data_IF_243197672008
#
_entry.id   IF_243197672008
#
_cell.length_a   1.000
_cell.length_b   1.000
_cell.length_c   1.000
_cell.angle_alpha   90.00
_cell.angle_beta   90.00
_cell.angle_gamma   90.00
#
_symmetry.space_group_name_H-M   'P 1'
#
loop_
_entity.id
_entity.type
_entity.pdbx_description
1 polymer ?
#
# COMPACT_ATOMS: atom_id res chain seq x y z
N UNK A 1 8.46 8.58 0.41
CA UNK A 1 8.07 7.25 -0.91
C UNK A 1 7.47 8.59 -2.19
N UNK A 2 6.61 9.25 -2.20
CA UNK A 2 6.05 10.04 -2.70
C UNK A 2 6.40 11.44 -3.59
N UNK A 3 7.55 11.46 -2.62
CA UNK A 3 8.44 12.66 -2.75
C UNK A 3 9.03 12.13 -3.78
N UNK A 4 9.85 11.12 -3.72
CA UNK A 4 10.78 10.93 -4.59
C UNK A 4 10.15 10.22 -5.96
N UNK A 5 9.39 9.42 -5.79
CA UNK A 5 8.27 9.41 -7.01
C UNK A 5 8.01 10.78 -7.79
N UNK A 6 8.00 11.88 -7.38
CA UNK A 6 7.80 12.96 -7.76
C UNK A 6 8.98 13.39 -8.10
N UNK A 7 9.93 13.34 -8.06
CA UNK A 7 11.25 13.76 -8.43
C UNK A 7 11.32 12.46 -9.78
N UNK A 8 11.46 11.27 -9.73
CA UNK A 8 12.10 10.72 -10.95
C UNK A 8 11.31 10.84 -11.92
N UNK A 9 9.46 10.96 -11.72
CA UNK A 9 8.65 11.62 -12.63
C UNK A 9 9.27 13.38 -13.58
N UNK A 10 9.62 13.96 -12.59
CA UNK A 10 10.06 15.04 -13.19
C UNK A 10 11.10 15.15 -14.11
N UNK A 11 11.83 14.11 -14.34
CA UNK A 11 13.15 13.54 -15.22
C UNK A 11 12.17 13.63 -16.60
N UNK A 12 11.57 12.42 -17.08
CA UNK A 12 10.88 12.11 -17.93
C UNK A 12 9.24 12.55 -18.25
N UNK A 13 8.40 12.53 -16.95
CA UNK A 13 6.79 12.89 -17.15
C UNK A 13 6.59 13.72 -16.14
N UNK A 14 7.58 15.24 -16.23
CA UNK A 14 6.62 16.27 -15.61
C UNK A 14 4.92 17.09 -15.42
N UNK A 15 4.59 16.23 -16.42
CA UNK A 15 3.40 16.68 -16.49
C UNK A 15 2.58 15.93 -15.24
N UNK A 16 3.25 14.93 -14.48
CA UNK A 16 2.81 13.87 -13.72
C UNK A 16 2.68 14.56 -12.51
N UNK A 17 1.89 14.79 -11.99
CA UNK A 17 1.95 15.49 -10.67
C UNK A 17 1.25 14.54 -9.44
N UNK A 18 2.17 14.14 -8.42
CA UNK A 18 1.53 13.49 -6.97
C UNK A 18 1.29 14.37 -6.11
N UNK A 19 -0.13 14.14 -5.24
CA UNK A 19 -0.41 14.42 -4.47
C UNK A 19 -0.49 13.00 -3.20
N UNK A 20 -0.77 12.94 -2.17
CA UNK A 20 -1.09 11.87 -1.24
C UNK A 20 -1.85 12.62 0.15
N UNK A 21 -2.26 11.32 0.47
CA UNK A 21 -3.31 11.45 1.82
C UNK A 21 -2.40 10.31 2.38
N UNK A 22 -2.21 10.28 3.34
CA UNK A 22 -1.38 8.99 4.37
C UNK A 22 -1.06 8.91 5.72
N UNK A 23 -2.11 8.23 6.39
CA UNK A 23 -1.67 8.58 7.80
C UNK A 23 -1.20 6.74 8.54
N UNK A 24 -0.68 7.16 9.87
CA UNK A 24 0.24 6.50 10.09
C UNK A 24 -0.80 5.12 11.01
N UNK A 25 -0.93 3.74 10.58
CA UNK A 25 -1.48 3.01 10.77
C UNK A 25 -2.89 2.83 10.62
N UNK A 26 -3.36 3.75 10.30
CA UNK A 26 -4.90 3.67 9.26
C UNK A 26 -4.89 3.03 8.44
N UNK A 27 -5.92 1.77 8.46
CA UNK A 27 -6.68 1.08 7.57
C UNK A 27 -7.08 1.60 6.31
N UNK A 28 -7.29 1.08 4.45
CA UNK A 28 -8.17 1.69 3.74
C UNK A 28 -9.52 1.82 4.64
N UNK A 29 -9.95 1.24 4.93
CA UNK A 29 -11.08 1.72 5.23
C UNK A 29 -11.47 2.90 6.71
N UNK A 30 -10.43 2.62 7.30
CA UNK A 30 -10.37 4.08 8.28
C UNK A 30 -10.17 5.31 7.69
N UNK A 31 -9.86 5.20 6.37
CA UNK A 31 -9.70 6.49 5.56
C UNK A 31 -11.24 6.72 5.50
N UNK A 32 -12.09 5.71 5.14
CA UNK A 32 -13.60 6.40 4.95
C UNK A 32 -14.40 6.69 6.41
N UNK A 33 -13.71 5.63 7.40
CA UNK A 33 -14.70 5.81 8.33
C UNK A 33 -14.20 6.22 9.67
N UNK A 34 -13.15 7.30 9.51
CA UNK A 34 -12.81 8.21 10.67
C UNK A 34 -12.23 9.61 10.21
N UNK A 35 -12.34 10.53 11.11
CA UNK A 35 -12.22 11.98 11.20
C UNK A 35 -10.82 11.76 11.59
N UNK A 36 -9.26 12.72 10.84
CA UNK A 36 -8.49 13.02 11.44
C UNK A 36 -8.45 14.33 12.62
N UNK A 37 -8.48 14.16 13.75
CA UNK A 37 -8.30 15.53 14.44
C UNK A 37 -7.13 15.76 14.47
N UNK A 38 -6.11 15.10 14.91
CA UNK A 38 -4.21 15.10 14.92
C UNK A 38 -3.47 14.56 14.43
N UNK A 39 -2.81 14.50 13.65
CA UNK A 39 -1.58 13.91 12.96
C UNK A 39 -0.57 14.38 12.87
N UNK A 40 0.70 13.95 13.35
CA UNK A 40 2.09 13.50 13.09
C UNK A 40 2.86 12.96 12.41
N UNK A 41 4.19 12.37 12.79
CA UNK A 41 4.88 11.37 12.05
C UNK A 41 4.71 10.10 12.55
N UNK A 42 4.36 10.28 14.00
CA UNK A 42 4.32 8.94 14.69
C UNK A 42 3.13 8.75 15.25
N UNK A 43 2.38 9.64 15.74
CA UNK A 43 1.08 9.88 16.15
C UNK A 43 -0.17 10.37 15.09
N UNK A 44 -1.62 9.72 15.51
CA UNK A 44 -2.53 10.27 15.16
C UNK A 44 -4.05 10.01 16.09
N UNK A 45 -4.53 11.10 15.85
CA UNK A 45 -5.55 11.06 16.46
C UNK A 45 -6.44 11.51 15.84
N UNK A 46 -7.89 10.27 15.69
CA UNK A 46 -9.33 9.86 15.46
C UNK A 46 -10.07 10.05 16.17
N UNK A 47 -11.45 10.41 15.53
CA UNK A 47 -13.03 9.90 15.97
C UNK A 47 -13.34 9.19 15.09
N UNK A 48 -14.76 8.48 14.98
CA UNK A 48 -15.44 7.68 14.21
C UNK A 48 -16.17 8.85 13.21
N UNK A 49 -16.36 9.11 12.12
CA UNK A 49 -17.21 9.61 11.14
C UNK A 49 -18.27 9.45 11.92
N UNK A 50 -19.12 11.00 11.87
CA UNK A 50 -20.89 10.71 11.95
C UNK A 50 -21.53 11.99 10.34
N UNK A 51 -22.93 11.33 10.89
CA UNK A 51 -23.38 12.41 9.67
C UNK A 51 -23.29 13.34 9.42
N UNK A 52 -23.31 14.16 7.70
CA UNK A 52 -22.42 15.19 7.69
C UNK A 52 -21.01 15.54 7.57
N UNK A 53 -20.23 14.61 8.63
CA UNK A 53 -18.81 14.63 8.35
C UNK A 53 -18.53 14.66 6.47
N UNK A 54 -17.69 15.10 6.34
CA UNK A 54 -16.79 14.85 5.10
C UNK A 54 -14.77 14.38 5.93
N UNK A 55 -14.63 12.81 5.76
CA UNK A 55 -13.17 12.87 5.87
C UNK A 55 -12.20 13.14 5.09
N UNK A 56 -10.78 13.38 5.12
CA UNK A 56 -9.68 14.02 4.58
C UNK A 56 -9.86 13.16 3.43
N UNK A 57 -9.53 11.96 3.27
CA UNK A 57 -9.59 11.14 2.16
C UNK A 57 -11.02 11.53 0.78
N UNK A 58 -12.18 11.66 1.12
CA UNK A 58 -13.57 11.98 0.88
C UNK A 58 -12.86 13.57 0.21
N UNK A 59 -12.63 14.52 0.73
CA UNK A 59 -12.05 15.62 0.42
C UNK A 59 -10.95 15.28 -0.79
N UNK A 60 -10.01 14.73 -0.40
CA UNK A 60 -9.05 14.87 -1.40
C UNK A 60 -9.02 13.68 -2.45
N UNK A 61 -10.51 13.24 -2.78
CA UNK A 61 -10.74 12.29 -4.06
C UNK A 61 -11.70 13.41 -4.48
N UNK A 62 -12.43 14.28 -4.27
CA UNK A 62 -13.52 15.19 -4.59
C UNK A 62 -12.93 16.43 -5.03
N UNK A 63 -11.60 16.75 -4.57
CA UNK A 63 -11.04 18.09 -4.97
C UNK A 63 -10.31 18.17 -6.57
N UNK A 64 -10.76 17.07 -7.19
CA UNK A 64 -10.35 17.10 -8.59
C UNK A 64 -10.25 15.97 -9.48
N UNK A 65 -10.33 15.87 -10.64
CA UNK A 65 -10.39 14.74 -11.31
C UNK A 65 -9.22 13.78 -11.73
N UNK A 66 -8.96 12.80 -10.36
CA UNK A 66 -7.54 12.23 -10.50
C UNK A 66 -7.32 11.43 -12.26
N UNK A 67 -6.40 11.42 -12.35
CA UNK A 67 -6.25 10.26 -13.23
C UNK A 67 -5.64 8.85 -13.12
N UNK A 68 -4.72 9.27 -11.69
CA UNK A 68 -4.35 8.03 -11.40
C UNK A 68 -4.84 8.25 -9.67
N UNK A 69 -5.55 6.67 -8.99
CA UNK A 69 -5.37 6.41 -7.96
C UNK A 69 -4.97 5.20 -7.58
N UNK A 70 -3.95 5.46 -6.50
CA UNK A 70 -3.06 4.22 -5.87
C UNK A 70 -3.34 4.29 -4.20
N UNK A 71 -3.87 3.33 -3.76
CA UNK A 71 -4.52 2.94 -2.82
C UNK A 71 -3.97 1.50 -1.73
N UNK A 72 -3.64 1.72 -0.62
CA UNK A 72 -2.46 0.46 0.18
C UNK A 72 -3.75 0.20 1.65
N UNK A 73 -3.67 -0.72 1.59
CA UNK A 73 -3.93 -0.82 3.75
C UNK A 73 -2.82 -2.27 3.81
N UNK A 74 -3.03 -2.26 5.11
CA UNK A 74 -2.15 -3.00 5.84
C UNK A 74 -1.86 -4.26 5.23
N UNK A 75 -0.83 -5.21 5.73
CA UNK A 75 -0.51 -6.37 5.46
C UNK A 75 -2.08 -7.30 5.72
N UNK A 76 -2.02 -7.67 7.08
CA UNK A 76 -3.11 -8.31 8.13
C UNK A 76 -4.24 -8.05 7.98
N UNK A 77 -4.89 -7.01 7.05
CA UNK A 77 -6.26 -6.71 6.77
C UNK A 77 -5.95 -7.40 5.53
N UNK A 78 -5.30 -7.86 4.72
CA UNK A 78 -5.56 -9.12 3.44
C UNK A 78 -5.27 -10.14 3.86
N UNK A 79 -4.78 -10.40 4.91
CA UNK A 79 -4.36 -12.20 5.16
C UNK A 79 -6.20 -12.73 5.74
N UNK A 80 -6.80 -11.66 6.72
CA UNK A 80 -7.55 -12.25 7.44
C UNK A 80 -8.90 -12.22 6.42
N UNK A 81 -9.53 -13.24 6.10
CA UNK A 81 -10.96 -13.00 4.94
C UNK A 81 -11.73 -11.99 5.32
N UNK A 82 -12.39 -11.97 6.92
CA UNK A 82 -13.62 -11.20 7.10
C UNK A 82 -13.15 -9.76 7.08
N UNK A 83 -11.63 -9.49 7.29
CA UNK A 83 -11.25 -8.06 7.00
C UNK A 83 -11.24 -7.85 6.09
N UNK A 84 -10.89 -8.80 4.94
CA UNK A 84 -11.04 -8.42 3.09
C UNK A 84 -12.30 -8.31 2.96
N UNK A 85 -12.98 -8.74 3.45
CA UNK A 85 -14.70 -9.20 2.85
C UNK A 85 -15.32 -7.78 3.03
N UNK A 86 -15.41 -7.39 4.51
CA UNK A 86 -16.24 -6.57 5.04
C UNK A 86 -15.18 -5.24 5.20
N UNK A 87 -14.06 -5.17 5.18
CA UNK A 87 -13.54 -3.75 5.22
C UNK A 87 -13.14 -3.29 4.08
N UNK A 88 -11.79 -4.06 3.43
CA UNK A 88 -11.19 -3.73 2.63
C UNK A 88 -11.72 -3.76 1.30
N UNK A 89 -12.83 -4.41 0.41
CA UNK A 89 -13.09 -4.67 -0.54
C UNK A 89 -14.25 -3.62 -0.62
N UNK A 90 -14.93 -3.02 0.58
CA UNK A 90 -16.12 -2.28 0.26
C UNK A 90 -15.40 -0.92 0.48
N UNK A 91 -14.39 -0.73 1.09
CA UNK A 91 -13.64 0.45 0.93
C UNK A 91 -13.02 1.03 -0.18
N UNK A 92 -12.42 -0.03 -1.10
CA UNK A 92 -12.38 -0.35 -2.68
C UNK A 92 -12.74 0.27 -3.49
N UNK A 93 -14.27 -0.40 -3.23
CA UNK A 93 -15.64 0.00 -3.79
C UNK A 93 -16.08 1.88 -3.53
N UNK A 94 -16.12 2.11 -2.52
CA UNK A 94 -16.69 3.19 -1.81
C UNK A 94 -15.48 4.37 -2.49
N UNK A 95 -14.14 4.42 -2.39
CA UNK A 95 -12.99 4.88 -3.28
C UNK A 95 -13.55 5.40 -4.66
N UNK A 96 -13.75 4.32 -5.57
CA UNK A 96 -14.25 4.01 -6.80
C UNK A 96 -15.40 4.70 -6.81
N UNK A 97 -16.57 4.76 -6.06
CA UNK A 97 -17.76 6.04 -6.20
C UNK A 97 -17.67 7.18 -6.52
N UNK A 98 -16.75 7.34 -4.96
CA UNK A 98 -16.29 8.78 -4.92
C UNK A 98 -15.59 9.63 -6.29
N UNK A 99 -14.81 9.15 -7.04
CA UNK A 99 -13.69 10.15 -8.22
C UNK A 99 -14.78 10.40 -9.26
N UNK A 100 -14.93 11.40 -9.57
CA UNK A 100 -15.86 11.60 -11.05
C UNK A 100 -15.03 11.78 -12.07
N UNK A 101 -14.27 10.95 -12.17
CA UNK A 101 -13.61 10.19 -13.73
C UNK A 101 -13.51 8.97 -14.10
N UNK A 102 -13.82 9.14 -14.68
CA UNK A 102 -14.65 7.42 -15.39
C UNK A 102 -13.21 6.78 -15.92
N UNK A 103 -12.63 7.94 -16.46
CA UNK A 103 -11.29 6.96 -17.22
C UNK A 103 -9.94 6.82 -16.20
N UNK A 104 -10.03 7.24 -14.63
CA UNK A 104 -9.18 7.21 -13.79
C UNK A 104 -8.87 5.43 -14.06
N UNK A 105 -7.83 5.49 -14.27
CA UNK A 105 -6.78 4.30 -13.74
C UNK A 105 -6.49 3.85 -11.81
N UNK A 106 -7.11 2.63 -11.56
CA UNK A 106 -6.95 2.20 -9.63
C UNK A 106 -6.15 1.54 -9.59
N UNK A 107 -4.78 1.56 -8.89
CA UNK A 107 -4.00 0.81 -8.66
C UNK A 107 -4.16 0.35 -7.54
N UNK A 108 -3.98 -1.02 -6.98
CA UNK A 108 -4.05 -1.38 -5.57
C UNK A 108 -2.45 -1.74 -5.25
N UNK A 109 -1.61 -1.28 -4.30
CA UNK A 109 -0.66 -1.62 -3.80
C UNK A 109 -0.47 -2.86 -3.29
N UNK A 110 -0.11 -3.67 -3.33
CA UNK A 110 0.44 -4.98 -2.66
C UNK A 110 1.34 -4.52 -2.12
N UNK A 111 0.93 -5.31 -0.89
CA UNK A 111 2.56 -5.28 0.20
C UNK A 111 3.14 -6.07 0.41
N UNK A 112 4.26 -6.23 0.98
CA UNK A 112 5.11 -7.30 1.16
C UNK A 112 5.48 -8.11 2.80
N UNK A 113 5.95 -8.96 2.67
CA UNK A 113 6.44 -9.80 3.97
C UNK A 113 6.62 -8.76 4.95
N UNK A 114 6.36 -9.20 6.84
CA UNK A 114 7.46 -8.87 7.41
C UNK A 114 8.19 -9.60 8.00
N UNK A 115 9.28 -9.09 8.66
CA UNK A 115 10.46 -10.68 9.33
C UNK A 115 9.43 -10.82 10.64
N UNK A 116 8.96 -12.37 10.43
CA UNK A 116 8.42 -12.98 11.76
C UNK A 116 9.23 -14.42 11.74
N UNK A 117 8.55 -14.80 13.03
CA UNK A 117 9.14 -16.10 13.51
C UNK A 117 8.14 -17.31 13.09
N UNK A 118 8.43 -18.64 12.64
CA UNK A 118 7.01 -18.82 12.08
C UNK A 118 7.38 -20.51 12.96
N UNK A 119 5.56 -21.05 13.10
CA UNK A 119 4.87 -20.42 12.38
C UNK A 119 3.89 -19.16 13.25
N UNK A 120 3.28 -18.31 11.98
CA UNK A 120 2.57 -17.38 12.48
C UNK A 120 1.03 -17.46 11.73
N UNK A 121 0.37 -16.62 13.28
CA UNK A 121 -0.86 -16.63 12.81
C UNK A 121 -1.63 -15.08 13.18
N UNK A 122 -1.89 -14.55 12.14
CA UNK A 122 -2.54 -13.01 12.65
C UNK A 122 -4.31 -13.03 13.11
N UNK A 123 -4.78 -12.62 13.72
CA UNK A 123 -6.12 -12.44 14.41
C UNK A 123 -6.31 -10.94 14.79
N UNK A 124 -7.73 -10.58 14.35
CA UNK A 124 -8.95 -9.53 15.01
C UNK A 124 -9.38 -9.67 15.50
N UNK A 125 -9.77 -9.22 16.55
CA UNK A 125 -11.38 -9.62 17.39
C UNK A 125 -12.67 -8.80 16.42
N UNK A 126 -13.88 -9.66 16.85
CA UNK A 126 -15.37 -8.89 15.93
C UNK A 126 -14.81 -7.74 15.90
N UNK A 127 -14.68 -7.01 17.39
CA UNK A 127 -14.43 -5.27 17.57
C UNK A 127 -13.78 -4.65 16.36
N UNK A 128 -12.93 -5.12 16.07
CA UNK A 128 -11.61 -4.30 15.18
C UNK A 128 -12.95 -4.67 13.34
N UNK A 129 -13.57 -5.61 13.25
CA UNK A 129 -14.20 -5.95 12.15
C UNK A 129 -16.02 -5.40 11.82
N UNK A 130 -16.10 -4.53 12.63
CA UNK A 130 -17.17 -4.47 13.55
C UNK A 130 -18.85 -4.66 13.88
N UNK A 131 -19.71 -4.07 13.93
CA UNK A 131 -20.78 -4.24 14.94
C UNK A 131 -21.67 -5.55 14.67
N UNK A 132 -21.27 -5.84 13.33
CA UNK A 132 -22.19 -7.20 13.02
C UNK A 132 -21.47 -8.49 13.40
N UNK A 133 -20.08 -8.65 14.18
CA UNK A 133 -19.48 -9.32 14.64
C UNK A 133 -19.59 -9.95 16.32
N UNK A 134 -19.41 -10.97 16.54
CA UNK A 134 -19.45 -10.85 18.10
C UNK A 134 -18.05 -10.42 18.58
N UNK A 135 -18.04 -9.34 19.39
CA UNK A 135 -16.83 -8.36 20.14
C UNK A 135 -15.89 -9.60 20.50
N UNK A 136 -16.10 -10.47 21.12
CA UNK A 136 -15.15 -11.34 21.99
C UNK A 136 -14.68 -12.50 21.04
N UNK A 137 -15.12 -12.96 19.88
CA UNK A 137 -14.67 -13.43 18.95
C UNK A 137 -13.11 -13.45 18.28
N UNK A 138 -12.55 -14.10 17.72
CA UNK A 138 -11.11 -14.24 16.99
C UNK A 138 -11.27 -15.08 15.78
N UNK A 139 -11.02 -13.84 14.70
CA UNK A 139 -11.12 -13.89 13.12
C UNK A 139 -9.81 -14.12 12.85
N UNK A 140 -9.12 -15.23 11.99
CA UNK A 140 -7.52 -15.45 12.28
C UNK A 140 -7.31 -15.62 10.41
N UNK A 141 -6.06 -15.44 9.64
CA UNK A 141 -5.43 -15.43 8.60
C UNK A 141 -5.66 -17.40 8.89
N UNK A 142 -5.48 -18.17 8.25
CA UNK A 142 -4.80 -19.21 7.89
C UNK A 142 -3.27 -18.85 8.56
N UNK A 143 -2.58 -20.39 9.22
CA UNK A 143 -1.28 -20.45 9.85
C UNK A 143 -0.56 -20.43 8.62
N UNK A 144 0.54 -19.69 9.12
CA UNK A 144 1.71 -19.45 8.03
C UNK A 144 2.93 -19.96 8.60
N UNK A 145 3.57 -20.62 8.14
CA UNK A 145 4.41 -21.72 8.02
C UNK A 145 6.02 -21.54 7.64
N UNK A 146 5.92 -20.78 6.65
CA UNK A 146 7.19 -19.78 6.17
C UNK A 146 6.90 -18.65 5.46
N UNK A 147 8.15 -17.67 4.96
CA UNK A 147 8.33 -16.84 4.52
C UNK A 147 7.61 -16.86 3.06
N UNK A 148 7.48 -17.94 2.19
CA UNK A 148 7.49 -18.10 0.88
C UNK A 148 5.48 -18.51 0.78
N UNK A 149 5.28 -19.15 1.59
CA UNK A 149 3.27 -19.14 2.24
C UNK A 149 3.11 -18.14 2.37
N UNK A 150 4.01 -16.83 3.11
CA UNK A 150 3.47 -15.88 3.40
C UNK A 150 3.30 -15.15 2.54
N UNK A 151 4.47 -14.69 1.59
CA UNK A 151 4.32 -13.99 0.43
C UNK A 151 2.99 -14.40 -0.24
N UNK A 152 2.85 -15.85 -1.43
CA UNK A 152 2.35 -16.18 -1.96
C UNK A 152 1.07 -16.14 -1.36
N UNK A 153 0.67 -15.73 -0.26
CA UNK A 153 -0.99 -15.61 0.29
C UNK A 153 -1.07 -14.27 0.61
N UNK A 154 -0.49 -13.06 0.55
CA UNK A 154 -0.29 -11.75 0.25
C UNK A 154 -0.43 -11.37 -1.33
N UNK A 155 -0.28 -12.45 -2.11
CA UNK A 155 -0.05 -11.65 -3.20
C UNK A 155 -1.16 -12.03 -3.86
N UNK A 156 -1.66 -13.69 -3.84
CA UNK A 156 -2.91 -14.46 -4.21
C UNK A 156 -4.41 -13.25 -3.58
N UNK A 157 -4.38 -12.51 -1.95
CA UNK A 157 -5.89 -12.07 -1.74
C UNK A 157 -5.54 -10.95 -2.52
N UNK A 158 -4.22 -10.10 -2.47
CA UNK A 158 -4.35 -9.03 -3.65
C UNK A 158 -4.71 -8.81 -5.05
N UNK A 159 -4.64 -9.75 -5.62
CA UNK A 159 -4.97 -10.06 -7.08
C UNK A 159 -6.24 -11.04 -7.22
N UNK A 160 -6.79 -11.47 -6.10
CA UNK A 160 -8.35 -11.47 -5.89
C UNK A 160 -8.91 -10.38 -5.79
N UNK A 161 -8.72 -9.64 -4.54
CA UNK A 161 -9.34 -7.90 -4.96
C UNK A 161 -9.33 -6.99 -6.00
N UNK A 162 -8.00 -6.97 -6.69
CA UNK A 162 -7.44 -6.76 -7.43
C UNK A 162 -8.39 -6.84 -9.29
N UNK A 163 -8.50 -8.06 -8.80
CA UNK A 163 -9.33 -8.61 -10.20
C UNK A 163 -10.86 -8.22 -9.71
N UNK A 164 -11.31 -8.73 -8.92
CA UNK A 164 -13.11 -8.35 -8.49
C UNK A 164 -13.38 -6.85 -8.49
N UNK A 165 -12.39 -6.24 -8.21
CA UNK A 165 -12.51 -4.46 -8.44
C UNK A 165 -12.52 -3.94 -9.91
N UNK A 166 -11.64 -4.65 -10.95
CA UNK A 166 -11.00 -4.38 -12.12
C UNK A 166 -10.17 -3.08 -11.73
N UNK A 167 -9.10 -3.63 -10.85
CA UNK A 167 -7.55 -2.79 -10.64
C UNK A 167 -6.68 -3.11 -11.12
N UNK A 168 -5.70 -2.36 -11.64
CA UNK A 168 -4.45 -2.84 -11.72
C UNK A 168 -3.71 -2.88 -10.32
N UNK A 169 -2.67 -3.91 -10.89
CA UNK A 169 -1.88 -4.84 -9.19
C UNK A 169 -0.50 -4.40 -9.41
N UNK A 170 0.27 -3.64 -8.14
CA UNK A 170 1.68 -3.35 -8.57
C UNK A 170 1.83 -4.59 -7.37
N UNK A 171 3.30 -4.93 -8.35
CA UNK A 171 4.64 -6.38 -7.72
C UNK A 171 5.07 -6.07 -6.67
N UNK A 172 4.89 -5.26 -5.82
CA UNK A 172 5.98 -4.93 -4.76
C UNK A 172 6.94 -6.14 -3.65
N UNK A 173 5.57 -6.94 -2.89
CA UNK A 173 5.89 -7.64 -2.50
C UNK A 173 6.76 -8.67 -3.22
N UNK A 174 6.45 -9.15 -4.73
CA UNK A 174 7.68 -10.16 -5.20
C UNK A 174 8.70 -9.67 -5.67
N UNK A 175 8.70 -7.78 -5.39
CA UNK A 175 10.30 -7.40 -5.79
C UNK A 175 10.90 -7.04 -4.66
N UNK A 176 10.31 -7.06 -3.74
CA UNK A 176 11.02 -6.66 -2.56
C UNK A 176 11.54 -8.18 -1.79
N UNK A 177 10.61 -9.78 -1.80
CA UNK A 177 11.19 -10.56 -1.64
C UNK A 177 12.32 -10.85 -2.53
N UNK A 178 12.76 -10.91 -3.78
CA UNK A 178 13.45 -11.15 -4.79
C UNK A 178 14.53 -10.02 -4.45
N UNK A 179 14.58 -8.89 -4.44
CA UNK A 179 15.66 -7.95 -3.68
C UNK A 179 16.52 -8.78 -2.66
N UNK A 180 15.75 -9.01 -1.24
CA UNK A 180 16.18 -9.18 -0.47
C UNK A 180 16.51 -10.81 -0.09
N UNK A 181 16.01 -11.63 -1.12
CA UNK A 181 16.97 -12.67 -1.70
C UNK A 181 18.04 -13.09 -2.04
N UNK A 182 17.98 -11.92 -3.82
CA UNK A 182 19.37 -11.98 -4.26
C UNK A 182 20.95 -11.29 -3.30
N UNK A 183 20.13 -9.97 -2.35
CA UNK A 183 21.20 -9.26 -2.11
C UNK A 183 20.80 -8.49 -0.65
N UNK A 184 21.31 -9.71 0.26
CA UNK A 184 20.60 -9.92 1.61
C UNK A 184 21.50 -8.81 2.07
N UNK A 185 22.80 -8.21 1.85
CA UNK A 185 22.91 -6.53 2.42
C UNK A 185 22.65 -5.63 2.32
N UNK A 186 21.49 -5.89 1.36
CA UNK A 186 20.72 -4.56 0.96
C UNK A 186 19.67 -4.57 2.15
N UNK A 187 19.24 -3.53 2.73
CA UNK A 187 18.34 -3.32 4.21
C UNK A 187 17.19 -2.45 3.13
N UNK A 188 16.14 -3.30 2.88
CA UNK A 188 15.47 -2.49 2.35
C UNK A 188 14.13 -2.14 3.30
N UNK A 189 13.94 -3.11 4.53
CA UNK A 189 13.60 -2.99 5.36
C UNK A 189 13.84 -1.98 6.95
N UNK A 190 13.99 -0.98 7.52
CA UNK A 190 14.29 -0.28 8.56
C UNK A 190 14.16 -1.08 9.80
N UNK A 191 12.76 -1.82 9.97
CA UNK A 191 12.54 -2.64 11.11
C UNK A 191 11.70 -4.21 10.83
N UNK A 192 10.98 -4.87 11.60
CA UNK A 192 10.15 -5.76 10.83
C UNK A 192 9.15 -5.85 10.02
N UNK A 193 8.77 -4.46 9.52
CA UNK A 193 7.68 -4.42 8.32
C UNK A 193 7.89 -2.97 7.43
N UNK A 194 8.48 -1.77 7.86
CA UNK A 194 8.73 -0.22 7.36
C UNK A 194 9.67 -0.26 6.58
N UNK A 195 9.29 0.00 5.45
CA UNK A 195 10.65 0.27 4.13
C UNK A 195 11.67 1.13 5.00
N UNK A 196 12.19 0.88 4.66
CA UNK A 196 14.02 1.76 5.07
C UNK A 196 13.79 2.87 3.50
N UNK A 197 14.86 4.28 4.01
CA UNK A 197 15.07 4.46 2.81
C UNK A 197 15.09 3.64 1.29
N UNK A 198 15.95 2.88 1.49
CA UNK A 198 16.66 1.76 0.79
C UNK A 198 15.06 1.13 -0.45
N UNK A 199 14.21 0.97 0.81
CA UNK A 199 12.91 0.50 0.38
C UNK A 199 12.14 1.44 -0.02
N UNK A 200 11.97 2.51 0.26
CA UNK A 200 11.03 3.39 -0.35
C UNK A 200 11.69 4.09 -1.39
N UNK A 201 13.18 3.93 -1.99
CA UNK A 201 13.32 4.41 -2.97
C UNK A 201 13.00 3.32 -4.28
N UNK A 202 13.07 1.61 -3.74
CA UNK A 202 12.73 0.80 -4.83
C UNK A 202 11.14 0.65 -4.54
N UNK A 203 10.09 1.35 -4.00
CA UNK A 203 9.00 1.53 -4.05
C UNK A 203 8.40 2.89 -5.38
N UNK A 204 9.60 3.67 -5.15
CA UNK A 204 9.32 4.47 -6.28
C UNK A 204 9.81 4.45 -7.45
N UNK A 205 10.62 3.32 -7.95
CA UNK A 205 11.30 2.99 -8.84
C UNK A 205 10.03 1.89 -9.83
N UNK A 206 9.50 1.04 -8.96
CA UNK A 206 8.19 0.31 -8.92
C UNK A 206 7.10 0.80 -9.49
N UNK A 207 6.39 2.12 -8.55
CA UNK A 207 5.35 3.08 -9.30
C UNK A 207 6.04 3.72 -10.55
N UNK A 208 7.17 4.17 -10.46
CA UNK A 208 7.80 4.95 -11.95
C UNK A 208 7.24 3.88 -12.65
N UNK A 209 7.74 3.08 -12.99
CA UNK A 209 7.67 1.92 -14.17
C UNK A 209 5.69 1.68 -14.50
N UNK A 210 5.32 1.10 -13.66
CA UNK A 210 3.75 1.09 -13.69
C UNK A 210 3.29 2.12 -14.09
N UNK A 211 3.06 3.50 -14.01
CA UNK A 211 2.91 4.15 -14.34
C UNK A 211 3.08 5.25 -15.56
N UNK A 212 4.44 4.64 -15.87
CA UNK A 212 5.01 5.49 -17.19
C UNK A 212 4.97 4.43 -18.57
N UNK A 213 5.55 3.39 -17.99
CA UNK A 213 5.79 1.96 -18.87
C UNK A 213 7.32 2.39 -19.09
N UNK A 214 7.99 3.33 -18.19
CA UNK A 214 9.30 3.05 -18.82
C UNK A 214 10.43 2.71 -17.76
N UNK A 215 11.45 2.46 -18.22
CA UNK A 215 12.40 1.64 -16.93
C UNK A 215 13.14 2.64 -16.45
N UNK A 216 12.85 2.32 -15.16
CA UNK A 216 13.62 3.53 -13.69
C UNK A 216 15.02 3.07 -13.84
N UNK A 217 15.66 2.17 -14.61
CA UNK A 217 16.99 2.35 -14.82
C UNK A 217 17.77 3.22 -15.60
N UNK A 218 16.56 3.73 -16.38
CA UNK A 218 17.46 5.06 -17.11
C UNK A 218 17.09 6.14 -16.65
N UNK A 219 16.84 6.71 -15.36
CA UNK A 219 16.39 7.62 -14.31
C UNK A 219 18.12 8.22 -14.20
N UNK A 220 18.62 9.64 -14.15
CA UNK A 220 19.89 9.80 -13.05
C UNK A 220 19.45 9.93 -11.66
N UNK A 221 17.83 10.26 -11.14
CA UNK A 221 17.18 10.47 -9.85
C UNK A 221 18.07 9.57 -9.05
N UNK A 222 18.73 9.69 -7.97
CA UNK A 222 19.32 8.21 -7.12
C UNK A 222 18.53 9.12 -6.06
N UNK A 223 17.96 9.56 -5.00
CA UNK A 223 17.56 9.63 -4.00
C UNK A 223 18.64 10.04 -2.63
N UNK A 224 19.99 10.66 -3.59
CA UNK A 224 21.19 10.64 -2.56
C UNK A 224 21.92 9.58 -1.83
N UNK A 225 21.19 8.03 -2.68
CA UNK A 225 22.12 7.11 -2.55
C UNK A 225 23.41 7.02 -3.46
N UNK A 226 23.90 5.76 -2.87
CA UNK A 226 25.38 5.28 -3.80
C UNK A 226 24.74 5.08 -4.75
N UNK A 227 25.83 5.17 -5.86
CA UNK A 227 25.09 5.45 -7.52
C UNK A 227 25.15 3.93 -7.75
N UNK A 228 25.98 3.18 -7.41
CA UNK A 228 26.28 1.55 -7.49
C UNK A 228 24.65 1.14 -6.94
N UNK A 229 24.26 1.53 -5.84
CA UNK A 229 23.49 1.10 -4.78
C UNK A 229 21.75 1.29 -5.53
N UNK A 230 21.85 2.33 -6.18
CA UNK A 230 20.61 3.10 -6.98
C UNK A 230 20.34 2.13 -8.42
N UNK A 231 21.68 1.81 -9.01
CA UNK A 231 21.45 1.32 -9.66
C UNK A 231 20.78 -0.10 -9.68
N UNK A 232 21.29 -0.93 -8.67
CA UNK A 232 20.80 -2.36 -8.58
C UNK A 232 19.45 -2.02 -8.53
N UNK A 233 19.07 -1.56 -7.00
CA UNK A 233 17.52 -1.20 -6.93
C UNK A 233 16.44 -0.96 -8.13
N UNK A 234 17.38 0.01 -9.11
CA UNK A 234 16.37 0.08 -10.20
C UNK A 234 16.10 -1.08 -11.03
N UNK A 235 17.32 -1.38 -11.85
CA UNK A 235 17.47 -2.42 -12.25
C UNK A 235 16.86 -3.83 -11.44
N UNK A 236 16.06 -3.78 -10.82
CA UNK A 236 15.21 -5.03 -9.80
C UNK A 236 13.76 -4.76 -10.14
N UNK A 237 13.47 -3.89 -10.97
CA UNK A 237 11.82 -3.75 -11.34
C UNK A 237 11.79 -4.36 -12.35
N UNK A 238 12.70 -4.46 -13.11
CA UNK A 238 12.27 -5.26 -14.78
C UNK A 238 12.07 -6.72 -14.51
#
# INVERSE_FOLDING_TARGET
MPQMLQKMLNETNSNIKIDQITFPGISLSKHLDNIIEESSEDHIRTRLKQEGDTTATEKKIQEKKWDIIIKQTGTVAVLIPESRKYKTDPAIKQIKKLNDNDNSRYILFNTWTGKVEYPEQYCYSGFMLGDSFNRDERYCSPELVNELQYLTLINENYAALAKENSLELSKHGDIFYKVSENNPKIKILEDDIHPSKLGAFLSACIFYAMITNEDASNLEYNADLDTQLANVLKASVE
#
